data_IF_001358718210
#
_entry.id   IF_001358718210
#
_cell.length_a   1.000
_cell.length_b   1.000
_cell.length_c   1.000
_cell.angle_alpha   90.00
_cell.angle_beta   90.00
_cell.angle_gamma   90.00
#
_symmetry.space_group_name_H-M   'P 1'
#
loop_
_entity.id
_entity.type
_entity.pdbx_description
1 polymer ?
#
# COMPACT_ATOMS: atom_id res chain seq x y z
N UNK A 1 23.83 -33.49 18.96
CA UNK A 1 23.08 -32.35 18.13
C UNK A 1 21.88 -33.18 17.16
N UNK A 2 20.69 -33.22 17.36
CA UNK A 2 19.53 -33.66 16.27
C UNK A 2 19.66 -33.04 14.53
N UNK A 3 19.63 -34.06 13.85
CA UNK A 3 20.11 -33.92 12.11
C UNK A 3 18.79 -32.59 11.68
N UNK A 4 19.27 -31.54 11.01
CA UNK A 4 18.92 -30.69 10.76
C UNK A 4 18.13 -31.44 9.20
N UNK A 5 16.56 -30.95 9.22
CA UNK A 5 16.27 -31.08 7.97
C UNK A 5 17.37 -30.53 6.81
N UNK A 6 17.32 -31.93 5.93
CA UNK A 6 18.27 -31.45 4.17
C UNK A 6 18.18 -30.00 4.10
N UNK A 7 17.37 -29.24 3.84
CA UNK A 7 16.91 -28.09 3.36
C UNK A 7 17.75 -27.17 4.73
N UNK A 8 17.47 -26.94 5.67
CA UNK A 8 17.53 -26.28 6.84
C UNK A 8 19.59 -26.31 6.36
N UNK A 9 20.27 -27.49 6.36
CA UNK A 9 21.46 -28.17 6.58
C UNK A 9 22.09 -27.04 5.31
N UNK A 10 21.27 -27.66 3.96
CA UNK A 10 21.95 -26.96 2.59
C UNK A 10 22.18 -25.67 2.72
N UNK A 11 20.79 -25.08 3.09
CA UNK A 11 20.80 -23.07 3.23
C UNK A 11 21.89 -22.63 4.53
N UNK A 12 22.32 -23.65 5.27
CA UNK A 12 23.27 -23.31 6.83
C UNK A 12 24.63 -23.22 5.80
N UNK A 13 24.94 -24.20 5.49
CA UNK A 13 25.89 -24.64 4.87
C UNK A 13 26.26 -23.68 3.47
N UNK A 14 25.19 -23.07 2.88
CA UNK A 14 25.29 -22.19 2.16
C UNK A 14 25.82 -20.87 2.71
N UNK A 15 25.17 -20.32 3.49
CA UNK A 15 25.78 -18.94 4.41
C UNK A 15 26.79 -19.18 4.85
N UNK A 16 27.48 -20.10 5.64
CA UNK A 16 28.52 -20.23 6.29
C UNK A 16 29.74 -20.16 4.88
N UNK A 17 29.91 -20.58 3.73
CA UNK A 17 30.53 -20.02 2.87
C UNK A 17 29.96 -18.96 2.77
N UNK A 18 29.23 -18.20 2.32
CA UNK A 18 29.05 -16.61 2.31
C UNK A 18 29.60 -15.80 3.14
N UNK A 19 29.17 -16.13 4.33
CA UNK A 19 29.65 -14.68 5.74
C UNK A 19 30.57 -15.54 6.65
N UNK A 20 30.75 -16.79 7.41
CA UNK A 20 31.70 -17.11 7.68
C UNK A 20 31.91 -18.81 8.56
N UNK A 21 32.65 -19.26 8.28
CA UNK A 21 32.68 -20.68 8.58
C UNK A 21 32.51 -20.84 10.88
N UNK A 22 32.59 -19.68 10.99
CA UNK A 22 31.78 -19.91 12.66
C UNK A 22 30.55 -19.74 12.69
N UNK A 23 29.50 -19.50 12.03
CA UNK A 23 28.19 -19.43 12.02
C UNK A 23 27.53 -20.60 12.77
N UNK A 24 26.61 -20.63 13.55
CA UNK A 24 26.07 -21.06 14.47
C UNK A 24 24.65 -21.23 13.85
N UNK A 25 23.69 -21.92 14.15
CA UNK A 25 22.30 -22.70 14.04
C UNK A 25 21.53 -22.87 15.50
N UNK A 26 20.84 -22.51 16.42
CA UNK A 26 20.09 -22.59 17.04
C UNK A 26 18.53 -22.45 16.55
N UNK A 27 18.08 -23.61 17.30
CA UNK A 27 16.44 -24.55 16.99
C UNK A 27 15.91 -23.82 18.56
N UNK A 28 14.98 -22.57 18.07
CA UNK A 28 13.87 -22.44 19.34
C UNK A 28 12.76 -22.28 18.91
N UNK A 29 11.89 -22.29 19.60
CA UNK A 29 10.56 -22.21 19.37
C UNK A 29 9.56 -22.98 17.70
N UNK A 30 10.45 -24.13 17.37
CA UNK A 30 10.28 -24.28 16.07
C UNK A 30 11.22 -23.85 14.55
N UNK A 31 12.06 -22.96 14.91
CA UNK A 31 12.97 -22.31 13.75
C UNK A 31 14.23 -22.04 14.09
N UNK A 32 14.68 -22.24 13.39
CA UNK A 32 16.00 -22.23 13.05
C UNK A 32 16.73 -20.53 12.70
N UNK A 33 17.35 -20.68 13.65
CA UNK A 33 17.86 -19.32 13.60
C UNK A 33 19.63 -18.92 13.51
N UNK A 34 19.95 -18.43 12.87
CA UNK A 34 21.22 -18.45 12.63
C UNK A 34 22.32 -17.01 12.95
N UNK A 35 23.43 -17.18 13.49
CA UNK A 35 23.90 -16.25 14.33
C UNK A 35 25.48 -16.45 14.38
N UNK A 36 25.83 -15.61 13.98
CA UNK A 36 27.35 -15.11 13.72
C UNK A 36 27.92 -15.00 15.20
N UNK A 37 29.10 -15.86 16.00
CA UNK A 37 29.22 -15.32 17.27
C UNK A 37 30.51 -14.16 17.13
N UNK A 38 30.50 -13.08 17.80
CA UNK A 38 31.54 -11.84 17.70
C UNK A 38 32.48 -11.53 18.95
N UNK A 39 33.44 -12.22 18.66
CA UNK A 39 34.67 -12.22 19.79
C UNK A 39 34.80 -10.24 19.67
N UNK A 40 34.68 -9.85 21.16
CA UNK A 40 34.50 -8.28 21.47
C UNK A 40 35.71 -8.30 22.59
N UNK A 41 36.60 -7.41 22.47
CA UNK A 41 37.55 -6.55 23.91
C UNK A 41 36.54 -5.26 24.54
N UNK A 42 36.03 -6.31 25.69
CA UNK A 42 35.46 -4.75 26.03
C UNK A 42 36.85 -3.93 26.79
N UNK A 43 36.63 -2.69 26.10
CA UNK A 43 38.24 -2.06 26.23
C UNK A 43 37.65 -0.98 28.04
N UNK A 44 37.34 -0.90 28.80
CA UNK A 44 36.57 -0.55 29.92
C UNK A 44 37.43 -1.73 31.09
N UNK A 45 36.98 -3.17 30.57
CA UNK A 45 37.18 -4.36 31.71
C UNK A 45 38.58 -4.90 31.25
N UNK A 46 38.84 -4.70 30.14
CA UNK A 46 40.01 -5.19 29.51
C UNK A 46 40.46 -7.17 29.66
N UNK A 47 38.52 -7.60 29.46
CA UNK A 47 38.58 -8.92 28.92
C UNK A 47 37.43 -8.85 27.67
N UNK A 48 37.77 -10.35 27.16
CA UNK A 48 36.96 -10.68 26.06
C UNK A 48 35.45 -10.84 26.48
N UNK A 49 34.58 -10.02 25.76
CA UNK A 49 32.92 -10.18 25.88
C UNK A 49 32.60 -11.40 24.21
N UNK A 50 32.13 -12.33 25.09
CA UNK A 50 31.14 -12.85 23.81
C UNK A 50 30.01 -12.09 23.31
N UNK A 51 29.63 -12.24 22.24
CA UNK A 51 28.46 -11.60 21.55
C UNK A 51 27.83 -12.42 20.66
N UNK A 52 26.90 -12.46 20.29
CA UNK A 52 26.13 -13.42 18.94
C UNK A 52 25.48 -11.89 18.05
N UNK A 53 25.85 -11.96 16.94
CA UNK A 53 25.21 -11.57 15.80
C UNK A 53 23.96 -12.27 15.23
N UNK A 54 22.58 -11.44 15.19
CA UNK A 54 21.67 -12.55 14.55
C UNK A 54 22.02 -12.20 13.01
N UNK A 55 21.62 -13.22 12.33
CA UNK A 55 21.87 -13.14 11.07
C UNK A 55 20.89 -12.97 9.98
N UNK A 56 19.72 -13.54 10.77
CA UNK A 56 18.41 -14.07 10.18
C UNK A 56 17.82 -16.01 10.70
N UNK A 57 16.44 -16.03 10.15
CA UNK A 57 16.20 -17.28 10.33
C UNK A 57 16.26 -18.45 9.30
N UNK A 58 15.86 -19.49 8.99
CA UNK A 58 15.84 -20.13 8.26
C UNK A 58 14.51 -20.99 8.40
N UNK A 59 13.83 -21.14 7.49
CA UNK A 59 12.48 -21.77 7.67
C UNK A 59 12.62 -23.36 7.30
N UNK A 60 11.24 -24.16 7.74
CA UNK A 60 11.70 -25.57 7.64
C UNK A 60 12.04 -26.79 6.18
N UNK A 61 11.73 -25.47 4.77
CA UNK A 61 11.68 -25.64 3.86
C UNK A 61 13.30 -24.99 3.54
N UNK A 62 14.12 -24.70 4.10
CA UNK A 62 15.27 -24.21 4.06
C UNK A 62 15.19 -22.76 3.12
N UNK A 63 14.16 -21.88 3.29
CA UNK A 63 14.61 -20.61 2.88
C UNK A 63 14.92 -19.73 3.99
N UNK A 64 15.93 -18.59 3.34
CA UNK A 64 16.76 -17.77 4.92
C UNK A 64 16.02 -16.38 4.64
N UNK A 65 15.66 -16.28 5.70
CA UNK A 65 14.95 -15.28 5.80
C UNK A 65 15.75 -14.14 6.24
N UNK A 66 16.85 -12.98 6.15
CA UNK A 66 18.27 -12.60 6.37
C UNK A 66 17.63 -11.41 7.39
N UNK A 67 18.27 -11.28 8.88
CA UNK A 67 18.04 -10.19 9.51
C UNK A 67 18.73 -9.09 8.59
N UNK A 68 17.93 -7.59 8.79
CA UNK A 68 18.01 -6.55 7.88
C UNK A 68 19.08 -5.77 8.49
N UNK A 69 20.48 -6.03 7.66
CA UNK A 69 21.53 -5.21 8.26
C UNK A 69 21.97 -3.81 7.92
N UNK A 70 22.51 -3.33 8.83
CA UNK A 70 22.80 -1.65 9.02
C UNK A 70 23.56 -1.31 8.22
N UNK A 71 23.85 -0.06 7.26
CA UNK A 71 24.55 0.78 6.91
C UNK A 71 24.96 2.13 7.79
N UNK A 72 26.36 2.89 8.05
CA UNK A 72 25.91 3.66 9.01
C UNK A 72 27.09 4.24 7.89
N UNK A 73 26.88 5.61 8.10
CA UNK A 73 27.16 6.78 7.72
C UNK A 73 27.69 7.81 6.31
N UNK A 74 27.11 8.65 5.66
CA UNK A 74 27.12 10.49 5.89
C UNK A 74 26.03 11.38 5.28
N UNK A 75 26.26 12.28 5.27
CA UNK A 75 26.17 13.96 4.78
C UNK A 75 24.69 13.72 4.50
N UNK A 76 23.89 15.03 4.57
CA UNK A 76 23.98 16.25 4.86
C UNK A 76 23.88 16.87 2.93
N UNK A 77 22.80 17.40 2.87
CA UNK A 77 22.54 18.56 1.82
C UNK A 77 22.37 17.67 0.63
N UNK A 78 21.27 17.37 0.07
CA UNK A 78 20.92 16.33 -1.48
C UNK A 78 19.50 16.30 -1.45
N UNK A 79 18.94 16.31 -2.71
CA UNK A 79 17.80 16.53 -3.79
C UNK A 79 16.46 15.75 -3.41
N UNK A 80 15.30 15.84 -4.11
CA UNK A 80 14.06 15.12 -3.89
C UNK A 80 14.20 13.72 -4.26
N UNK A 81 14.83 13.21 -5.24
CA UNK A 81 15.20 11.62 -5.14
C UNK A 81 15.72 11.26 -4.13
N UNK A 82 16.43 11.77 -3.85
CA UNK A 82 17.36 11.27 -2.61
C UNK A 82 17.27 10.98 -1.51
N UNK A 83 16.05 12.15 -1.12
CA UNK A 83 15.23 12.42 -0.17
C UNK A 83 14.47 10.98 0.21
N UNK A 84 14.22 10.44 -1.03
CA UNK A 84 12.86 9.11 -0.59
C UNK A 84 14.07 7.84 -0.26
N UNK A 85 15.18 7.96 -1.31
CA UNK A 85 16.46 7.08 -1.16
C UNK A 85 16.65 6.75 0.64
N UNK A 86 17.01 8.26 0.78
CA UNK A 86 17.69 8.21 2.58
C UNK A 86 16.34 8.17 3.25
N UNK A 87 15.43 8.41 3.19
CA UNK A 87 14.03 8.18 3.75
C UNK A 87 14.42 6.43 4.27
N UNK A 88 14.24 5.94 3.09
CA UNK A 88 14.10 4.78 3.09
C UNK A 88 15.58 4.44 4.00
N UNK A 89 16.41 4.68 3.88
CA UNK A 89 17.51 4.37 4.58
C UNK A 89 17.54 4.87 6.06
N UNK A 90 16.82 6.09 6.36
CA UNK A 90 16.49 6.95 8.04
C UNK A 90 15.51 5.97 8.67
N UNK A 91 14.38 5.37 7.78
CA UNK A 91 13.48 4.17 8.17
C UNK A 91 13.92 2.78 8.40
N UNK A 92 14.95 2.58 7.61
CA UNK A 92 15.78 1.48 8.40
C UNK A 92 16.63 1.01 9.16
N UNK A 93 16.94 3.04 10.02
CA UNK A 93 17.67 3.46 10.96
C UNK A 93 17.27 3.45 12.59
N UNK A 94 15.96 4.11 12.23
CA UNK A 94 15.30 4.17 13.59
C UNK A 94 14.44 3.06 13.98
N UNK A 95 14.19 1.88 13.47
CA UNK A 95 13.36 0.82 13.91
C UNK A 95 14.39 0.30 14.68
N UNK A 96 15.53 0.54 14.63
CA UNK A 96 16.88 -0.65 15.28
C UNK A 96 17.34 -0.07 16.40
N UNK A 97 16.72 1.04 17.56
CA UNK A 97 17.04 1.58 18.72
C UNK A 97 15.65 1.11 19.27
N UNK A 98 14.78 0.62 19.07
CA UNK A 98 13.42 0.05 19.55
C UNK A 98 13.32 -1.39 19.59
N UNK A 99 14.03 -1.82 19.18
CA UNK A 99 13.39 -3.33 18.75
C UNK A 99 13.58 -4.13 20.46
N UNK A 100 13.92 -3.86 21.36
CA UNK A 100 13.07 -4.75 22.38
C UNK A 100 11.79 -3.61 23.06
N UNK A 101 10.81 -3.10 22.42
CA UNK A 101 9.96 -2.74 22.87
C UNK A 101 9.17 -2.90 21.74
N UNK A 102 9.11 -3.35 20.75
CA UNK A 102 8.12 -3.56 19.26
C UNK A 102 7.09 -4.89 19.45
N UNK A 103 6.79 -5.34 20.62
CA UNK A 103 5.69 -6.09 20.92
C UNK A 103 4.68 -5.87 21.12
N UNK A 104 4.63 -4.26 21.12
CA UNK A 104 2.87 -4.19 21.65
C UNK A 104 2.63 -3.12 20.59
N UNK A 105 1.90 -3.60 19.52
CA UNK A 105 0.73 -2.67 18.72
C UNK A 105 0.67 -1.65 19.28
N UNK A 106 0.91 -0.14 18.97
CA UNK A 106 0.83 0.72 19.73
C UNK A 106 -0.62 1.66 19.71
N UNK A 107 -1.50 1.10 20.18
CA UNK A 107 -3.08 1.26 20.38
C UNK A 107 -3.21 3.03 19.90
N UNK A 108 -3.56 3.36 18.80
CA UNK A 108 -4.01 4.85 19.00
C UNK A 108 -4.67 5.30 20.29
N UNK A 109 -4.36 6.09 20.70
CA UNK A 109 -5.63 6.81 21.42
C UNK A 109 -6.86 7.32 20.61
N UNK A 110 -7.82 7.10 21.62
CA UNK A 110 -9.17 8.30 20.64
C UNK A 110 -9.19 9.17 19.77
N UNK A 111 -7.97 10.22 20.58
CA UNK A 111 -7.99 11.18 19.98
C UNK A 111 -7.32 10.69 18.57
N UNK A 112 -6.02 10.21 18.78
CA UNK A 112 -5.34 9.79 17.30
C UNK A 112 -5.83 9.34 16.89
N UNK A 113 -6.70 8.25 16.85
CA UNK A 113 -7.66 7.32 15.82
C UNK A 113 -8.76 8.27 15.49
N UNK A 114 -9.58 9.34 15.93
CA UNK A 114 -10.28 10.13 15.55
C UNK A 114 -9.65 11.04 14.56
N UNK A 115 -8.27 11.71 14.83
CA UNK A 115 -7.62 12.08 13.61
C UNK A 115 -7.03 11.72 12.68
N UNK A 116 -6.73 10.89 12.94
CA UNK A 116 -6.25 9.64 11.63
C UNK A 116 -7.67 9.40 10.56
N UNK A 117 -8.47 9.05 11.23
CA UNK A 117 -9.85 9.36 10.78
C UNK A 117 -10.40 10.24 10.14
N UNK A 118 -10.65 11.19 10.61
CA UNK A 118 -10.93 12.34 9.61
C UNK A 118 -9.60 12.76 8.90
N UNK A 119 -8.36 12.81 8.83
CA UNK A 119 -7.57 12.72 7.59
C UNK A 119 -7.43 11.65 7.00
N UNK A 120 -7.91 10.78 7.10
CA UNK A 120 -8.02 9.59 6.02
C UNK A 120 -9.44 10.00 5.18
N UNK A 121 -10.49 10.12 6.07
CA UNK A 121 -11.79 10.75 5.03
C UNK A 121 -11.72 11.86 4.42
N UNK A 122 -10.93 13.27 5.25
CA UNK A 122 -10.78 14.18 3.94
C UNK A 122 -9.36 14.70 4.77
N UNK A 123 -8.47 14.63 4.11
CA UNK A 123 -6.77 15.48 4.94
C UNK A 123 -7.13 17.06 4.64
N UNK A 124 -7.69 17.28 4.02
CA UNK A 124 -7.95 18.72 3.63
C UNK A 124 -9.03 19.97 4.57
N UNK A 125 -9.36 18.42 5.58
CA UNK A 125 -10.51 19.09 6.49
C UNK A 125 -9.53 20.21 7.20
N UNK A 126 -10.65 21.74 7.73
CA UNK A 126 -9.90 22.69 8.02
C UNK A 126 -9.50 22.11 9.66
N UNK A 127 -7.87 22.65 10.26
CA UNK A 127 -7.85 22.23 11.80
C UNK A 127 -9.01 23.13 12.25
N UNK A 128 -8.78 23.88 12.45
CA UNK A 128 -10.55 24.69 13.60
C UNK A 128 -11.25 23.75 13.86
N UNK A 129 -12.05 23.15 12.76
CA UNK A 129 -13.36 22.05 13.16
C UNK A 129 -12.73 20.82 13.70
N UNK A 130 -11.38 20.46 13.43
CA UNK A 130 -11.33 18.66 14.06
C UNK A 130 -11.05 19.29 15.56
N UNK A 131 -10.65 20.29 15.60
CA UNK A 131 -9.89 20.98 17.08
C UNK A 131 -11.47 21.74 17.87
N UNK A 132 -12.37 21.68 17.53
CA UNK A 132 -13.62 21.80 18.04
C UNK A 132 -14.23 20.56 18.49
N UNK A 133 -14.05 19.46 17.47
CA UNK A 133 -15.13 17.86 17.89
C UNK A 133 -13.82 17.49 18.75
N UNK A 134 -12.38 17.50 19.03
CA UNK A 134 -11.56 17.05 19.94
C UNK A 134 -11.73 17.61 21.45
N UNK A 135 -12.37 19.10 21.45
CA UNK A 135 -11.72 19.76 22.64
C UNK A 135 -10.34 20.13 23.16
N UNK A 136 -9.76 20.40 21.41
CA UNK A 136 -8.24 20.87 21.86
C UNK A 136 -8.04 22.28 21.26
N UNK A 137 -6.63 22.76 21.49
CA UNK A 137 -6.46 23.94 20.84
C UNK A 137 -6.10 23.63 19.25
N UNK A 138 -6.20 24.62 18.62
CA UNK A 138 -5.90 24.26 16.74
C UNK A 138 -4.77 24.08 16.59
N UNK A 139 -3.81 25.14 18.16
CA UNK A 139 -2.01 24.83 17.98
C UNK A 139 -1.74 23.67 18.38
N UNK A 140 -2.45 23.14 19.59
CA UNK A 140 -2.05 21.44 19.97
C UNK A 140 -2.37 20.91 18.98
N UNK A 141 -3.28 20.56 18.35
CA UNK A 141 -4.05 19.91 17.11
C UNK A 141 -2.72 19.54 15.92
N UNK A 142 -2.01 20.55 15.77
CA UNK A 142 -1.13 20.58 14.84
C UNK A 142 0.30 20.37 14.81
N UNK A 143 0.53 20.70 16.22
CA UNK A 143 1.38 19.92 17.13
C UNK A 143 1.56 18.38 16.89
N UNK A 144 0.23 17.91 17.27
CA UNK A 144 0.05 16.21 16.92
C UNK A 144 -0.22 15.52 16.24
N UNK A 145 -0.64 16.64 15.30
CA UNK A 145 -0.74 15.96 13.14
C UNK A 145 0.49 15.69 13.15
N UNK A 146 1.41 17.04 13.39
CA UNK A 146 3.11 16.37 13.27
C UNK A 146 3.59 15.17 13.58
N UNK A 147 3.51 15.40 14.61
CA UNK A 147 3.78 14.00 15.51
C UNK A 147 3.33 13.19 15.18
N UNK A 148 1.83 12.94 14.37
CA UNK A 148 1.78 11.59 13.84
C UNK A 148 2.11 11.25 12.78
N UNK A 149 2.12 12.49 12.08
CA UNK A 149 3.11 12.04 10.80
C UNK A 149 4.25 12.39 10.54
N UNK A 150 5.41 12.20 11.48
CA UNK A 150 6.73 11.57 11.74
C UNK A 150 6.43 10.20 11.97
N UNK A 151 5.86 10.07 12.85
CA UNK A 151 5.26 8.52 13.40
C UNK A 151 4.98 7.60 12.49
N UNK A 152 4.09 7.96 11.63
CA UNK A 152 3.62 6.79 10.84
C UNK A 152 3.90 7.63 9.21
N UNK A 153 4.92 7.80 8.90
CA UNK A 153 5.07 8.73 7.26
C UNK A 153 3.63 9.22 6.83
N UNK A 154 3.34 9.43 6.90
CA UNK A 154 1.91 10.25 6.37
C UNK A 154 1.81 11.00 5.59
N UNK A 155 1.60 10.12 4.34
CA UNK A 155 2.04 10.94 3.09
C UNK A 155 -0.23 11.41 2.55
N UNK A 156 0.15 12.41 1.86
CA UNK A 156 -0.91 13.41 1.76
C UNK A 156 -1.25 12.44 -0.05
N UNK A 157 -2.39 12.47 -0.26
CA UNK A 157 -2.73 12.00 -1.43
C UNK A 157 -3.86 12.07 -2.20
N UNK A 158 -4.17 11.95 -3.13
CA UNK A 158 -5.81 12.05 -3.74
C UNK A 158 -6.10 10.19 -3.88
N UNK A 159 -7.16 9.77 -3.73
CA UNK A 159 -8.10 8.77 -4.21
C UNK A 159 -8.73 8.71 -5.60
N UNK A 160 -8.21 8.25 -6.66
CA UNK A 160 -8.72 8.68 -8.00
C UNK A 160 -9.70 7.65 -8.47
N UNK A 161 -10.72 7.89 -9.05
CA UNK A 161 -11.57 7.21 -10.05
C UNK A 161 -10.59 7.11 -11.41
N UNK A 162 -9.68 6.44 -12.00
CA UNK A 162 -9.11 6.09 -12.83
C UNK A 162 -9.76 5.43 -14.05
N UNK A 163 -10.85 4.73 -14.39
CA UNK A 163 -11.78 4.19 -14.59
C UNK A 163 -13.04 5.53 -15.79
N UNK A 164 -12.82 6.71 -15.00
CA UNK A 164 -13.53 8.00 -15.49
C UNK A 164 -12.22 8.85 -16.12
N UNK A 165 -10.49 8.56 -15.99
CA UNK A 165 -10.14 8.84 -17.18
C UNK A 165 -9.69 8.02 -18.19
N UNK A 166 -10.82 6.98 -18.13
CA UNK A 166 -10.66 5.66 -19.26
C UNK A 166 -8.97 4.85 -19.15
N UNK A 167 -9.10 4.29 -17.60
CA UNK A 167 -8.10 3.63 -17.51
C UNK A 167 -8.89 2.21 -16.97
N UNK A 168 -8.47 0.64 -16.75
CA UNK A 168 -8.56 -0.24 -15.80
C UNK A 168 -7.63 -0.83 -15.27
N UNK A 169 -8.04 -1.22 -13.79
CA UNK A 169 -6.65 -1.94 -12.87
C UNK A 169 -6.77 -3.55 -13.26
N UNK A 170 -5.52 -4.06 -13.69
CA UNK A 170 -5.33 -5.22 -13.36
C UNK A 170 -4.65 -5.45 -12.12
N UNK A 171 -4.90 -7.08 -11.81
CA UNK A 171 -3.58 -7.56 -11.15
C UNK A 171 -3.15 -8.72 -11.97
N UNK A 172 -1.54 -8.46 -11.94
CA UNK A 172 -0.80 -9.62 -12.72
C UNK A 172 -0.34 -10.22 -11.54
N UNK A 173 -0.63 -11.41 -11.39
CA UNK A 173 0.73 -12.88 -10.98
C UNK A 173 1.99 -13.30 -11.85
N UNK A 174 3.10 -13.17 -11.36
CA UNK A 174 4.09 -13.77 -11.81
C UNK A 174 4.90 -15.10 -11.18
N UNK A 175 4.82 -16.08 -11.62
CA UNK A 175 5.50 -17.54 -10.71
C UNK A 175 6.50 -17.98 -12.07
N UNK A 176 7.46 -17.78 -11.44
CA UNK A 176 9.17 -18.11 -12.27
C UNK A 176 9.61 -19.78 -11.81
N UNK A 177 9.82 -20.03 -13.10
CA UNK A 177 9.91 -21.80 -12.73
C UNK A 177 11.35 -22.44 -12.32
N UNK A 178 12.31 -22.09 -12.91
CA UNK A 178 13.78 -22.18 -12.63
C UNK A 178 14.70 -20.93 -11.65
N UNK A 179 14.82 -20.44 -12.28
CA UNK A 179 15.78 -18.58 -12.01
C UNK A 179 14.44 -17.78 -11.27
N UNK A 180 14.33 -17.34 -10.24
CA UNK A 180 13.91 -16.05 -9.84
C UNK A 180 14.96 -14.44 -9.77
N UNK A 181 14.13 -13.56 -10.64
CA UNK A 181 14.86 -12.50 -10.24
C UNK A 181 15.33 -11.84 -8.61
N UNK A 182 16.28 -11.26 -8.29
CA UNK A 182 16.47 -10.74 -7.21
C UNK A 182 15.37 -9.80 -7.09
N UNK A 183 15.24 -9.15 -5.64
CA UNK A 183 14.27 -7.67 -5.91
C UNK A 183 15.09 -6.72 -5.98
N UNK A 184 16.58 -6.31 -6.54
CA UNK A 184 16.69 -5.25 -7.10
C UNK A 184 16.71 -5.33 -8.42
N UNK A 185 16.45 -6.51 -9.21
CA UNK A 185 16.07 -6.59 -10.52
C UNK A 185 14.40 -6.57 -10.84
N UNK A 186 13.78 -6.68 -9.89
CA UNK A 186 12.32 -6.92 -10.07
C UNK A 186 12.21 -5.39 -10.32
N UNK A 187 12.70 -4.14 -8.80
CA UNK A 187 12.74 -3.04 -8.86
C UNK A 187 12.94 -2.59 -9.77
N UNK A 188 14.44 -2.83 -10.35
CA UNK A 188 14.82 -1.96 -11.45
C UNK A 188 13.65 -2.16 -13.24
N UNK A 189 13.39 -3.15 -13.32
CA UNK A 189 12.63 -3.71 -14.28
C UNK A 189 11.16 -2.89 -13.96
N UNK A 190 10.43 -3.04 -12.78
CA UNK A 190 9.12 -1.97 -12.51
C UNK A 190 9.23 -0.69 -13.03
N UNK A 191 10.58 -0.07 -12.32
CA UNK A 191 10.77 1.48 -12.73
C UNK A 191 10.58 1.62 -14.13
N UNK A 192 11.14 0.90 -15.06
CA UNK A 192 11.00 0.89 -16.77
C UNK A 192 9.71 0.96 -17.13
N UNK A 193 8.69 0.58 -16.35
CA UNK A 193 7.45 0.40 -16.78
C UNK A 193 6.25 1.79 -16.32
N UNK A 194 5.78 2.33 -16.87
CA UNK A 194 4.96 3.35 -16.46
C UNK A 194 3.53 2.72 -15.99
N UNK A 195 3.17 1.86 -16.67
CA UNK A 195 1.69 1.29 -16.05
C UNK A 195 1.65 0.73 -15.16
N UNK A 196 2.91 -0.15 -14.31
CA UNK A 196 3.11 -1.05 -13.25
C UNK A 196 2.69 0.15 -12.08
N UNK A 197 1.91 0.54 -10.95
CA UNK A 197 1.68 1.59 -9.75
C UNK A 197 1.98 0.66 -8.52
N UNK A 198 2.35 -0.64 -8.52
CA UNK A 198 2.67 -1.13 -7.08
C UNK A 198 3.12 -2.39 -7.86
N UNK A 199 4.40 -2.66 -7.41
CA UNK A 199 5.12 -4.64 -7.43
C UNK A 199 5.50 -5.30 -6.22
N UNK A 200 4.65 -6.15 -5.98
CA UNK A 200 5.03 -6.61 -4.30
C UNK A 200 5.67 -8.16 -4.62
N UNK A 201 7.12 -7.93 -4.32
CA UNK A 201 7.72 -9.62 -4.08
C UNK A 201 7.07 -10.36 -3.18
N UNK A 202 7.00 -12.04 -3.49
CA UNK A 202 5.81 -12.35 -2.87
C UNK A 202 6.54 -13.70 -2.54
N UNK A 203 5.85 -15.09 -1.59
CA UNK A 203 6.55 -15.97 -1.20
C UNK A 203 5.32 -16.97 -1.23
N UNK A 204 4.74 -17.91 -1.72
CA UNK A 204 3.28 -18.56 -1.85
C UNK A 204 3.61 -19.17 -3.68
N UNK A 205 1.95 -18.67 -3.79
CA UNK A 205 1.75 -19.26 -5.23
C UNK A 205 2.03 -18.46 -6.01
N UNK A 206 2.42 -16.82 -5.50
CA UNK A 206 3.09 -16.26 -6.74
C UNK A 206 4.38 -15.67 -5.75
N UNK A 207 5.69 -15.67 -7.38
CA UNK A 207 6.79 -14.80 -6.57
C UNK A 207 6.73 -13.75 -6.60
N UNK A 208 6.19 -13.09 -7.64
CA UNK A 208 5.44 -11.01 -7.98
C UNK A 208 4.33 -11.11 -8.12
N UNK A 209 3.64 -9.94 -7.71
CA UNK A 209 2.05 -9.76 -7.56
C UNK A 209 2.44 -8.03 -8.08
N UNK A 210 1.68 -7.84 -8.96
CA UNK A 210 1.46 -5.84 -9.73
C UNK A 210 0.28 -5.96 -10.09
N UNK A 211 0.31 -4.45 -9.58
CA UNK A 211 -0.56 -4.08 -9.51
C UNK A 211 -0.72 -2.90 -11.04
N UNK A 212 -1.32 -2.64 -12.14
CA UNK A 212 -0.89 -2.20 -13.29
C UNK A 212 -2.61 -1.77 -13.58
N UNK A 213 -2.11 -0.28 -14.18
CA UNK A 213 -2.88 0.55 -14.75
C UNK A 213 -3.08 0.52 -16.07
N UNK A 214 -3.98 0.13 -17.00
CA UNK A 214 -4.10 0.41 -18.53
C UNK A 214 -4.99 0.78 -19.42
N UNK A 215 -4.84 1.60 -20.35
CA UNK A 215 -6.29 1.98 -20.72
C UNK A 215 -7.22 1.02 -21.70
N UNK A 216 -8.56 1.32 -20.87
CA UNK A 216 -9.70 0.82 -21.47
C UNK A 216 -9.98 0.63 -23.19
N UNK A 217 -8.84 -0.21 -23.56
CA UNK A 217 -8.85 -0.58 -24.64
C UNK A 217 -8.46 -2.14 -24.69
N UNK A 218 -9.14 -2.86 -25.44
CA UNK A 218 -8.56 -4.59 -25.24
C UNK A 218 -7.40 -4.91 -26.50
N UNK A 219 -7.13 -3.96 -27.28
CA UNK A 219 -6.00 -4.29 -28.07
C UNK A 219 -4.61 -3.90 -27.11
N UNK A 220 -5.33 -1.94 -27.01
CA UNK A 220 -3.80 -1.85 -26.08
C UNK A 220 -3.61 -2.56 -24.73
N UNK A 221 -4.32 -2.70 -24.21
CA UNK A 221 -4.41 -3.80 -22.93
C UNK A 221 -3.75 -5.08 -23.50
N UNK A 222 -3.59 -5.72 -24.33
CA UNK A 222 -3.22 -7.30 -24.88
C UNK A 222 -1.54 -7.10 -25.54
N UNK A 223 -1.16 -5.96 -25.85
CA UNK A 223 -0.35 -5.18 -26.53
C UNK A 223 0.51 -4.67 -25.40
N UNK A 224 0.41 -4.29 -24.49
CA UNK A 224 0.65 -3.32 -22.82
C UNK A 224 1.07 -4.69 -22.39
N UNK A 225 0.44 -6.32 -22.08
CA UNK A 225 0.90 -7.01 -21.55
C UNK A 225 1.73 -8.02 -21.50
N UNK A 226 2.37 -7.62 -23.51
CA UNK A 226 3.11 -8.42 -24.13
C UNK A 226 4.17 -7.23 -23.83
N UNK A 227 4.15 -5.74 -23.66
CA UNK A 227 5.69 -5.26 -23.38
C UNK A 227 5.79 -5.10 -22.47
N UNK A 228 5.17 -5.61 -21.27
CA UNK A 228 5.42 -5.65 -19.52
C UNK A 228 6.40 -6.75 -19.48
N UNK A 229 6.04 -7.80 -20.03
CA UNK A 229 6.39 -9.34 -19.94
C UNK A 229 7.96 -8.90 -21.05
N UNK A 230 8.00 -8.85 -22.05
CA UNK A 230 9.14 -8.90 -23.03
C UNK A 230 10.10 -7.38 -21.92
N UNK A 231 10.10 -6.45 -21.54
CA UNK A 231 10.73 -5.43 -20.74
C UNK A 231 11.04 -5.71 -19.50
N UNK A 232 10.29 -6.72 -18.69
CA UNK A 232 10.74 -6.79 -17.28
C UNK A 232 11.70 -7.85 -16.94
N UNK A 233 11.45 -9.19 -17.76
CA UNK A 233 11.98 -10.38 -17.48
C UNK A 233 11.81 -11.31 -18.67
N UNK A 234 12.43 -10.58 -19.71
CA UNK A 234 12.88 -11.74 -21.37
C UNK A 234 13.55 -12.52 -21.20
N UNK A 235 14.39 -13.10 -20.14
CA UNK A 235 15.51 -13.87 -19.50
C UNK A 235 14.81 -14.66 -18.79
N UNK A 236 13.71 -14.75 -17.92
CA UNK A 236 13.25 -15.46 -17.38
C UNK A 236 11.89 -16.41 -17.01
N UNK A 237 12.11 -17.72 -17.41
CA UNK A 237 11.14 -18.28 -17.99
C UNK A 237 9.58 -18.27 -16.60
N UNK A 238 8.58 -17.98 -17.18
CA UNK A 238 8.07 -17.60 -16.28
C UNK A 238 6.38 -17.63 -16.77
N UNK A 239 5.15 -17.96 -15.47
CA UNK A 239 4.11 -18.31 -15.73
C UNK A 239 3.60 -17.00 -15.25
N UNK A 240 2.34 -16.25 -16.28
CA UNK A 240 1.58 -15.22 -15.85
C UNK A 240 0.22 -15.19 -15.60
N UNK A 241 -0.59 -14.44 -14.48
CA UNK A 241 -1.30 -14.75 -14.92
C UNK A 241 -2.17 -13.15 -14.64
N UNK A 242 -3.01 -13.00 -15.70
CA UNK A 242 -3.54 -11.28 -15.92
C UNK A 242 -5.05 -11.44 -15.44
N UNK A 243 -5.59 -10.49 -14.28
CA UNK A 243 -6.61 -10.40 -13.43
C UNK A 243 -7.40 -9.12 -13.99
N UNK A 244 -8.13 -9.22 -14.51
CA UNK A 244 -9.08 -7.68 -14.38
C UNK A 244 -9.33 -7.34 -13.22
N UNK A 245 -9.07 -6.10 -12.71
CA UNK A 245 -9.38 -5.90 -10.93
C UNK A 245 -10.49 -4.92 -11.10
N UNK A 246 -11.49 -4.95 -10.72
CA UNK A 246 -12.57 -4.30 -10.29
C UNK A 246 -12.33 -3.47 -8.74
N UNK A 247 -11.87 -2.36 -8.15
CA UNK A 247 -11.42 -2.09 -7.20
C UNK A 247 -12.53 -1.91 -6.19
N UNK A 248 -12.97 -2.23 -5.24
CA UNK A 248 -14.30 -2.22 -4.21
C UNK A 248 -13.96 -1.20 -2.79
N UNK A 249 -13.04 -1.16 -2.14
CA UNK A 249 -12.19 -1.36 -0.88
C UNK A 249 -10.92 -1.21 -1.02
N UNK A 250 -10.43 0.27 0.02
CA UNK A 250 -8.89 1.03 -0.17
C UNK A 250 -8.59 1.39 -1.36
N UNK A 251 -6.93 1.75 -1.46
CA UNK A 251 -6.46 2.20 -2.66
C UNK A 251 -5.24 1.76 -2.88
N UNK A 252 -4.35 1.90 -3.89
CA UNK A 252 -3.50 2.02 -4.19
C UNK A 252 -3.09 3.68 -4.15
N UNK A 253 -1.94 4.68 -3.51
CA UNK A 253 -1.68 5.36 -3.94
C UNK A 253 -0.52 5.54 -5.24
N UNK A 254 -1.65 6.57 -6.74
CA UNK A 254 -1.30 6.25 -7.53
C UNK A 254 0.81 7.11 -7.65
N UNK A 255 1.10 6.44 -8.58
CA UNK A 255 2.66 6.91 -9.33
C UNK A 255 2.88 7.83 -9.61
N UNK A 256 3.89 8.58 -9.75
CA UNK A 256 4.05 10.07 -11.06
C UNK A 256 4.25 9.01 -12.08
N UNK A 257 4.29 8.06 -12.60
CA UNK A 257 3.97 7.50 -13.65
C UNK A 257 3.02 7.37 -14.93
N UNK A 258 1.63 7.53 -13.30
CA UNK A 258 0.54 7.23 -14.06
C UNK A 258 0.15 8.64 -14.71
N UNK A 259 0.56 9.97 -14.51
CA UNK A 259 0.90 10.56 -15.00
C UNK A 259 1.29 11.26 -16.23
N UNK A 260 2.18 9.74 -16.78
CA UNK A 260 2.63 10.01 -18.14
C UNK A 260 1.97 9.63 -19.29
N UNK A 261 1.17 8.60 -18.28
CA UNK A 261 0.39 8.32 -19.37
C UNK A 261 -0.93 8.81 -19.61
N UNK A 262 -1.63 9.51 -18.69
CA UNK A 262 -2.46 10.56 -18.47
C UNK A 262 -2.31 11.82 -19.28
N UNK A 263 -1.24 12.42 -19.38
CA UNK A 263 -0.03 13.00 -19.63
C UNK A 263 -0.77 13.32 -21.74
N UNK A 264 -0.86 12.22 -22.30
CA UNK A 264 -1.09 11.42 -23.60
C UNK A 264 -3.03 11.95 -23.85
N UNK A 265 -3.74 11.80 -23.06
CA UNK A 265 -5.06 12.26 -22.87
C UNK A 265 -5.45 13.73 -22.81
N UNK A 266 -4.29 14.26 -22.39
CA UNK A 266 -4.56 16.16 -22.45
C UNK A 266 -4.98 16.50 -23.67
N UNK A 267 -6.07 17.38 -23.75
CA UNK A 267 -6.64 17.82 -24.95
C UNK A 267 -5.86 19.26 -25.84
N UNK A 268 -5.72 18.91 -27.05
CA UNK A 268 -5.29 20.11 -27.28
C UNK A 268 -6.15 20.61 -28.77
N UNK A 269 -6.35 21.33 -28.69
CA UNK A 269 -7.48 21.73 -29.65
C UNK A 269 -6.74 21.71 -31.05
N UNK A 270 -7.39 20.70 -31.65
CA UNK A 270 -6.53 21.02 -32.97
C UNK A 270 -7.27 21.39 -34.32
N UNK A 271 -7.42 21.36 -35.69
CA UNK A 271 -8.22 21.32 -36.52
C UNK A 271 -9.30 20.04 -36.71
N UNK A 272 -8.55 19.06 -36.36
CA UNK A 272 -9.11 17.86 -36.32
C UNK A 272 -10.09 17.30 -35.32
N UNK A 273 -9.96 17.75 -33.98
CA UNK A 273 -10.16 18.07 -32.64
C UNK A 273 -10.71 19.28 -32.25
N UNK A 274 -11.32 19.87 -32.78
CA UNK A 274 -11.60 21.63 -32.22
C UNK A 274 -12.34 21.44 -30.79
N UNK A 275 -13.55 20.33 -30.03
CA UNK A 275 -14.13 19.75 -29.11
C UNK A 275 -12.84 19.12 -28.16
N UNK A 276 -13.50 19.37 -27.37
CA UNK A 276 -12.48 18.28 -26.71
C UNK A 276 -13.26 17.17 -26.24
N UNK A 277 -13.10 15.74 -26.39
CA UNK A 277 -13.31 14.44 -26.40
C UNK A 277 -14.14 14.10 -25.23
N UNK A 278 -15.16 13.55 -24.83
CA UNK A 278 -14.97 13.02 -23.15
C UNK A 278 -13.86 11.85 -22.92
N UNK A 279 -12.86 11.11 -23.57
CA UNK A 279 -11.59 10.94 -23.17
C UNK A 279 -10.81 11.29 -22.74
N UNK A 280 -10.63 12.86 -23.41
CA UNK A 280 -9.67 13.82 -22.71
C UNK A 280 -9.75 14.52 -21.83
N UNK A 281 -8.93 14.86 -21.03
CA UNK A 281 -9.12 15.72 -19.74
C UNK A 281 -8.27 17.32 -20.34
N UNK A 282 -9.03 18.51 -19.44
CA UNK A 282 -8.14 19.77 -19.95
C UNK A 282 -6.90 19.39 -19.22
N UNK A 283 -5.91 20.80 -19.98
CA UNK A 283 -4.29 20.92 -19.21
C UNK A 283 -4.57 21.22 -17.83
N UNK A 284 -5.51 21.95 -17.29
CA UNK A 284 -6.10 22.44 -15.77
C UNK A 284 -6.05 21.47 -15.22
N UNK A 285 -7.07 20.50 -15.68
CA UNK A 285 -7.30 19.22 -14.78
C UNK A 285 -6.09 18.27 -14.60
N UNK A 286 -5.54 18.35 -15.90
CA UNK A 286 -4.22 17.51 -15.26
C UNK A 286 -2.80 18.18 -14.15
N UNK A 287 -3.02 19.13 -14.31
CA UNK A 287 -1.85 19.87 -13.55
C UNK A 287 -2.45 19.82 -12.38
N UNK A 288 -3.99 19.91 -11.55
CA UNK A 288 -4.48 19.84 -10.31
C UNK A 288 -4.15 18.47 -10.11
N UNK A 289 -4.60 17.14 -10.73
CA UNK A 289 -4.54 16.16 -10.30
C UNK A 289 -3.21 15.80 -10.25
N UNK A 290 -2.27 15.96 -11.10
CA UNK A 290 -0.55 15.93 -10.66
C UNK A 290 -0.05 16.16 -9.02
N UNK A 291 -0.16 17.28 -9.19
CA UNK A 291 0.10 18.23 -8.14
C UNK A 291 -0.45 17.76 -6.92
N UNK A 292 -2.18 17.84 -6.78
CA UNK A 292 -2.74 17.29 -5.87
C UNK A 292 -2.46 15.57 -5.40
N UNK A 293 -2.35 14.76 -6.40
CA UNK A 293 -1.55 13.46 -5.89
C UNK A 293 -0.33 13.52 -5.59
N UNK A 294 0.68 14.26 -5.45
CA UNK A 294 1.78 14.58 -4.66
C UNK A 294 1.80 14.77 -3.42
N UNK A 295 1.07 15.90 -2.86
CA UNK A 295 0.72 16.32 -1.95
C UNK A 295 -1.12 16.84 -1.91
N UNK A 296 -2.03 16.42 -1.53
CA UNK A 296 -3.33 16.60 -1.44
C UNK A 296 -3.85 17.85 -0.50
N UNK A 297 -2.33 18.22 0.28
CA UNK A 297 -2.80 19.54 1.36
C UNK A 297 -2.16 20.31 1.31
N UNK A 298 -1.69 20.89 -0.01
CA UNK A 298 -1.05 21.59 -0.93
C UNK A 298 -2.10 22.88 -0.98
N UNK A 299 -1.70 24.35 -1.18
CA UNK A 299 -2.65 25.08 -1.39
C UNK A 299 -2.80 25.34 -3.09
N UNK A 300 -4.17 25.54 -3.12
CA UNK A 300 -4.32 25.69 -5.02
C UNK A 300 -4.17 27.16 -5.06
N UNK A 301 -3.48 28.04 -4.53
CA UNK A 301 -3.22 29.29 -4.82
C UNK A 301 -1.94 29.29 -5.37
N UNK A 302 -1.18 27.77 -4.28
CA UNK A 302 0.51 28.26 -4.71
C UNK A 302 0.51 26.81 -6.49
N UNK A 303 -0.85 26.28 -6.20
CA UNK A 303 -0.41 25.45 -7.78
C UNK A 303 -1.30 26.45 -8.70
N UNK A 304 -2.11 27.40 -8.56
CA UNK A 304 -2.29 28.31 -9.49
C UNK A 304 -0.62 29.17 -9.82
N UNK A 305 -0.31 29.46 -9.09
CA UNK A 305 1.14 30.27 -9.02
C UNK A 305 2.29 29.79 -10.00
N UNK A 306 2.55 28.40 -9.43
CA UNK A 306 3.52 27.05 -9.82
C UNK A 306 2.96 27.01 -11.40
N UNK A 307 1.92 26.78 -11.81
CA UNK A 307 1.48 26.53 -13.16
C UNK A 307 0.90 27.70 -13.71
N UNK A 308 1.52 28.77 -13.20
CA UNK A 308 0.79 29.94 -14.52
C UNK A 308 -0.58 30.36 -14.48
N UNK A 309 -1.55 29.50 -14.10
CA UNK A 309 -2.80 29.31 -13.83
C UNK A 309 -3.45 30.87 -13.38
N UNK A 310 -4.99 30.95 -13.55
CA UNK A 310 -5.43 32.68 -13.27
C UNK A 310 -5.71 31.66 -12.03
N UNK A 311 -5.70 32.84 -11.17
CA UNK A 311 -6.19 32.94 -9.60
C UNK A 311 -7.62 32.26 -9.59
N UNK A 312 -7.69 31.98 -8.59
CA UNK A 312 -8.71 30.67 -8.55
C UNK A 312 -9.05 29.73 -8.85
N UNK A 313 -8.28 29.29 -10.44
CA UNK A 313 -8.61 28.13 -11.49
C UNK A 313 -8.35 27.10 -10.86
N UNK A 314 -7.33 26.64 -9.58
CA UNK A 314 -6.89 25.37 -9.45
C UNK A 314 -8.21 25.07 -8.54
N UNK A 315 -8.43 26.00 -7.54
CA UNK A 315 -9.86 25.91 -6.66
C UNK A 315 -11.25 25.24 -7.45
N UNK A 316 -11.26 26.09 -8.41
CA UNK A 316 -12.85 25.69 -9.55
C UNK A 316 -12.46 24.52 -10.04
N UNK A 317 -11.18 23.69 -10.68
CA UNK A 317 -10.96 22.74 -11.06
C UNK A 317 -11.17 21.87 -10.32
N UNK A 318 -9.99 21.62 -9.05
CA UNK A 318 -10.68 21.13 -8.12
C UNK A 318 -11.83 20.75 -7.93
N UNK A 319 -13.07 21.49 -7.36
CA UNK A 319 -14.36 21.42 -7.38
C UNK A 319 -14.89 20.28 -8.60
N UNK A 320 -14.68 21.03 -9.75
CA UNK A 320 -15.06 20.08 -10.79
C UNK A 320 -14.95 18.62 -10.84
N UNK A 321 -13.63 18.58 -10.52
CA UNK A 321 -13.08 17.34 -10.68
C UNK A 321 -13.73 16.09 -8.85
N UNK A 322 -13.85 17.10 -8.09
CA UNK A 322 -14.32 15.91 -7.00
C UNK A 322 -16.19 15.80 -7.61
N UNK A 323 -16.74 17.27 -8.10
CA UNK A 323 -18.28 17.13 -8.48
C UNK A 323 -18.67 15.98 -9.69
N UNK A 324 -17.30 15.66 -10.31
CA UNK A 324 -17.69 14.06 -11.42
C UNK A 324 -17.29 13.16 -10.89
N UNK A 325 -16.94 13.39 -9.76
CA UNK A 325 -16.38 12.19 -8.72
C UNK A 325 -14.89 11.55 -10.05
N UNK A 326 -14.22 12.12 -9.93
CA UNK A 326 -12.56 12.04 -10.71
C UNK A 326 -11.52 11.73 -9.44
N UNK A 327 -11.57 12.76 -8.42
CA UNK A 327 -10.96 12.88 -7.11
C UNK A 327 -12.29 12.16 -6.51
N UNK A 328 -12.00 10.84 -5.95
CA UNK A 328 -12.71 10.28 -5.21
C UNK A 328 -12.83 10.98 -3.38
N UNK A 329 -11.81 11.73 -2.97
CA UNK A 329 -11.56 12.19 -1.92
C UNK A 329 -9.95 12.11 -1.96
N UNK A 330 -9.84 13.67 -1.10
CA UNK A 330 -8.10 13.73 -0.76
C UNK A 330 -7.95 12.68 1.06
N UNK A 331 -6.87 12.14 0.49
CA UNK A 331 -6.88 11.10 2.02
C UNK A 331 -5.02 11.29 2.10
N UNK A 332 -4.89 10.15 3.25
CA UNK A 332 -3.78 10.02 3.81
C UNK A 332 -3.30 8.53 3.22
N UNK A 333 -2.33 8.30 3.25
CA UNK A 333 -1.19 6.66 3.10
C UNK A 333 -0.57 6.69 4.51
N UNK A 334 -0.38 5.56 5.28
CA UNK A 334 0.59 5.85 6.31
C UNK A 334 1.86 4.62 5.57
N UNK A 335 2.95 4.87 5.93
CA UNK A 335 3.87 4.27 5.67
C UNK A 335 4.78 3.46 6.72
N UNK A 336 4.52 3.78 8.07
CA UNK A 336 5.55 3.65 8.88
C UNK A 336 4.48 2.64 9.76
N UNK A 337 4.00 1.98 9.65
CA UNK A 337 3.12 0.92 10.42
C UNK A 337 3.84 -0.09 10.92
N UNK A 338 3.23 -0.75 12.33
CA UNK A 338 4.40 -1.96 12.98
C UNK A 338 3.63 -3.09 12.33
N UNK A 339 3.62 -3.33 10.79
CA UNK A 339 3.37 -4.28 10.34
C UNK A 339 4.64 -5.30 10.11
N UNK A 340 4.48 -6.41 10.55
CA UNK A 340 5.44 -7.58 10.69
C UNK A 340 5.40 -7.63 8.56
N UNK A 341 4.64 -7.97 7.59
CA UNK A 341 4.49 -8.18 6.44
C UNK A 341 3.09 -8.02 6.26
N UNK A 342 2.77 -7.79 4.61
CA UNK A 342 1.34 -7.91 4.05
C UNK A 342 0.84 -9.27 3.30
N UNK A 343 0.06 -9.93 3.75
CA UNK A 343 -0.84 -10.55 2.84
C UNK A 343 -1.81 -10.61 1.76
N UNK A 344 -1.22 -11.09 0.43
CA UNK A 344 -2.37 -10.73 -0.50
C UNK A 344 -3.10 -12.42 -0.33
N UNK A 345 -4.37 -12.36 -0.34
CA UNK A 345 -5.65 -13.40 -0.30
C UNK A 345 -5.89 -13.21 -1.55
N UNK A 346 -6.08 -14.61 -1.91
CA UNK A 346 -7.03 -14.73 -3.25
C UNK A 346 -8.51 -15.58 -3.40
N UNK A 347 -9.90 -14.85 -3.28
CA UNK A 347 -10.73 -16.20 -3.01
C UNK A 347 -11.67 -16.35 -4.28
N UNK A 348 -11.48 -17.84 -4.81
CA UNK A 348 -11.65 -18.08 -5.79
C UNK A 348 -13.60 -18.18 -5.67
N UNK A 349 -14.57 -18.31 -6.18
CA UNK A 349 -15.87 -18.68 -6.37
C UNK A 349 -15.58 -19.97 -7.10
N UNK A 350 -16.35 -20.96 -6.24
CA UNK A 350 -16.07 -22.61 -6.93
C UNK A 350 -17.47 -22.80 -6.90
N UNK A 351 -18.16 -22.22 -6.34
CA UNK A 351 -20.22 -22.19 -6.66
C UNK A 351 -20.75 -20.71 -6.24
N UNK A 352 -21.20 -19.99 -7.26
CA UNK A 352 -21.86 -18.97 -7.90
C UNK A 352 -23.27 -19.23 -7.05
N UNK A 353 -23.73 -19.79 -6.26
CA UNK A 353 -25.16 -19.80 -5.83
C UNK A 353 -24.78 -19.62 -3.93
N UNK A 354 -23.88 -20.12 -3.56
CA UNK A 354 -23.62 -20.64 -2.36
C UNK A 354 -22.41 -18.61 -2.19
N UNK A 355 -21.80 -18.49 -2.91
CA UNK A 355 -21.27 -17.18 -2.99
C UNK A 355 -22.22 -15.97 -2.94
N UNK A 356 -23.18 -16.09 -3.72
CA UNK A 356 -24.29 -14.82 -3.63
C UNK A 356 -25.38 -15.12 -2.47
N UNK A 357 -25.47 -15.97 -2.17
CA UNK A 357 -25.90 -16.01 -0.68
C UNK A 357 -25.31 -15.43 0.47
N UNK A 358 -24.05 -15.61 0.57
CA UNK A 358 -23.31 -15.47 1.48
C UNK A 358 -22.48 -14.59 1.45
N UNK A 359 -22.30 -13.50 0.41
CA UNK A 359 -22.06 -12.34 -0.02
C UNK A 359 -22.15 -10.99 1.17
N UNK A 360 -23.25 -11.26 1.74
CA UNK A 360 -23.43 -10.18 2.99
C UNK A 360 -22.23 -10.33 3.99
N UNK A 361 -21.81 -11.66 4.16
CA UNK A 361 -20.42 -11.58 5.37
C UNK A 361 -19.62 -11.26 4.51
N UNK A 362 -19.30 -11.05 3.86
CA UNK A 362 -17.74 -10.75 3.08
C UNK A 362 -17.97 -8.88 3.26
N UNK A 363 -19.28 -8.45 3.13
CA UNK A 363 -19.32 -7.10 2.85
C UNK A 363 -19.27 -6.73 4.35
N UNK A 364 -19.26 -7.76 5.07
CA UNK A 364 -19.47 -7.24 6.29
C UNK A 364 -18.35 -7.34 7.40
N UNK A 365 -17.71 -7.94 6.73
CA UNK A 365 -15.98 -8.48 6.77
C UNK A 365 -15.03 -7.31 6.86
N UNK A 366 -15.69 -6.85 5.48
CA UNK A 366 -14.84 -5.47 4.68
C UNK A 366 -15.00 -3.84 5.72
N UNK A 367 -16.34 -4.21 5.97
CA UNK A 367 -16.75 -2.86 6.95
C UNK A 367 -16.74 -3.27 8.30
N UNK A 368 -15.90 -4.25 8.86
CA UNK A 368 -15.92 -3.94 9.86
C UNK A 368 -14.37 -3.04 10.37
N UNK A 369 -15.17 -2.55 12.05
CA UNK A 369 -13.93 -1.82 12.22
C UNK A 369 -12.84 -2.11 12.82
N UNK A 370 -11.34 -1.61 12.77
CA UNK A 370 -10.21 -1.90 13.50
C UNK A 370 -10.36 -0.97 14.65
N UNK A 371 -9.20 -1.15 16.01
CA UNK A 371 -8.96 -0.17 16.78
C UNK A 371 -7.97 0.38 16.16
N UNK A 372 -7.12 -0.04 14.87
CA UNK A 372 -5.96 0.78 14.51
C UNK A 372 -5.55 1.12 13.64
N UNK A 373 -6.14 0.23 12.31
CA UNK A 373 -5.64 0.64 10.66
C UNK A 373 -6.73 -0.22 9.85
N UNK A 374 -7.13 0.33 8.69
CA UNK A 374 -8.01 -0.35 7.77
C UNK A 374 -7.81 -1.97 8.12
N UNK A 375 -8.47 -3.24 7.99
CA UNK A 375 -8.49 -4.65 7.74
C UNK A 375 -7.79 -4.70 7.01
N UNK A 376 -7.90 -3.83 5.59
CA UNK A 376 -7.82 -4.29 4.05
C UNK A 376 -7.09 -2.99 3.53
N UNK A 377 -5.82 -3.07 3.04
CA UNK A 377 -5.01 -2.31 2.23
C UNK A 377 -5.65 -2.27 0.95
N UNK A 378 -6.23 -3.27 0.60
CA UNK A 378 -7.07 -2.84 -1.41
C UNK A 378 -7.90 -4.16 -0.95
N UNK A 379 -9.47 -4.28 -2.04
CA UNK A 379 -10.25 -4.98 -1.81
C UNK A 379 -10.37 -4.70 -3.27
N UNK A 380 -10.95 -6.28 -4.20
CA UNK A 380 -11.56 -5.91 -5.43
C UNK A 380 -12.06 -7.45 -5.79
N UNK A 381 -12.59 -7.02 -6.94
CA UNK A 381 -13.20 -8.61 -7.50
C UNK A 381 -12.55 -8.72 -8.56
N UNK A 382 -11.62 -9.98 -9.01
CA UNK A 382 -11.21 -10.44 -9.98
C UNK A 382 -11.87 -11.44 -11.08
N UNK A 383 -11.62 -11.50 -12.06
CA UNK A 383 -12.27 -12.57 -13.16
C UNK A 383 -11.88 -13.54 -13.81
N UNK A 384 -10.59 -13.59 -13.85
CA UNK A 384 -10.11 -15.02 -14.14
C UNK A 384 -8.72 -15.69 -13.37
N UNK A 385 -9.12 -16.80 -11.99
CA UNK A 385 -10.59 -16.84 -11.71
C UNK A 385 -11.53 -15.93 -11.20
N UNK A 386 -12.79 -16.12 -10.91
CA UNK A 386 -13.75 -15.58 -11.03
C UNK A 386 -13.76 -15.46 -9.00
N UNK A 387 -13.64 -14.35 -8.45
CA UNK A 387 -13.17 -14.32 -7.13
C UNK A 387 -12.77 -12.23 -6.08
N UNK A 388 -12.74 -12.44 -5.54
CA UNK A 388 -12.17 -11.85 -4.77
C UNK A 388 -10.82 -11.58 -3.91
N UNK A 389 -9.71 -10.22 -4.60
CA UNK A 389 -8.86 -10.28 -3.87
C UNK A 389 -8.55 -9.41 -2.85
N UNK A 390 -7.65 -9.99 -2.09
CA UNK A 390 -7.44 -8.91 -0.67
C UNK A 390 -5.90 -8.65 -0.87
N UNK A 391 -5.47 -7.49 -0.15
CA UNK A 391 -4.03 -7.02 0.69
C UNK A 391 -4.31 -6.66 2.05
N UNK A 392 -3.65 -7.41 2.99
CA UNK A 392 -4.23 -7.33 4.32
C UNK A 392 -2.54 -6.61 4.99
N UNK A 393 -2.90 -5.93 6.35
CA UNK A 393 -1.69 -5.82 7.14
C UNK A 393 -1.57 -7.24 7.80
N UNK A 394 -0.48 -7.84 8.20
CA UNK A 394 -0.43 -8.70 8.97
C UNK A 394 0.57 -8.27 10.61
N UNK A 395 0.11 -8.38 11.78
CA UNK A 395 0.79 -7.80 12.47
C UNK A 395 0.66 -8.95 13.41
N UNK A 396 0.44 -10.10 13.75
CA UNK A 396 0.93 -11.42 14.18
C UNK A 396 1.11 -12.91 13.07
N UNK A 397 1.81 -13.53 13.64
CA UNK A 397 1.61 -14.46 12.50
C UNK A 397 0.81 -15.58 12.34
N UNK A 398 -0.24 -15.49 13.29
CA UNK A 398 -2.06 -16.07 12.85
C UNK A 398 -2.62 -15.18 12.36
N UNK A 399 -2.36 -13.99 11.96
CA UNK A 399 -3.46 -13.19 11.54
C UNK A 399 -4.00 -13.60 9.66
N UNK A 400 -2.96 -14.57 8.94
CA UNK A 400 -3.35 -14.84 7.78
C UNK A 400 -4.41 -15.63 7.94
N UNK A 401 -4.09 -16.95 8.89
CA UNK A 401 -4.38 -17.91 8.63
C UNK A 401 -5.99 -17.92 9.24
N UNK A 402 -6.31 -16.93 10.72
CA UNK A 402 -7.51 -16.64 11.16
C UNK A 402 -8.16 -16.04 10.37
N UNK A 403 -7.70 -14.82 9.59
CA UNK A 403 -8.54 -14.48 8.31
C UNK A 403 -8.88 -15.25 7.02
N UNK A 404 -8.17 -16.69 6.79
CA UNK A 404 -8.85 -17.47 5.69
C UNK A 404 -9.40 -18.23 6.24
N UNK A 405 -9.35 -18.99 7.90
CA UNK A 405 -10.42 -19.67 8.35
C UNK A 405 -11.91 -18.79 8.45
N UNK A 406 -11.99 -16.93 8.84
CA UNK A 406 -13.20 -16.51 8.55
C UNK A 406 -13.92 -16.29 7.40
N UNK A 407 -12.94 -16.43 7.02
CA UNK A 407 -13.58 -16.49 5.05
C UNK A 407 -14.66 -17.67 4.72
N UNK A 408 -13.55 -18.83 4.60
CA UNK A 408 -14.13 -19.57 4.53
C UNK A 408 -15.53 -20.27 5.91
N UNK A 409 -15.69 -19.82 6.35
CA UNK A 409 -16.70 -19.91 7.82
C UNK A 409 -17.45 -18.82 6.91
N UNK A 410 -17.35 -18.10 7.00
CA UNK A 410 -18.46 -16.59 6.01
C UNK A 410 -19.79 -17.26 5.23
N UNK A 411 -18.09 -17.43 4.26
CA UNK A 411 -19.07 -17.92 2.93
C UNK A 411 -18.75 -19.45 2.59
N UNK A 412 -19.37 -19.98 1.90
CA UNK A 412 -19.92 -21.54 1.37
C UNK A 412 -19.20 -21.49 0.32
N UNK A 413 -18.65 -22.80 -0.62
CA UNK A 413 -18.11 -22.69 -1.91
C UNK A 413 -17.18 -21.67 -2.71
N UNK A 414 -15.85 -21.42 -1.87
CA UNK A 414 -14.87 -20.81 -1.92
C UNK A 414 -13.64 -21.69 -2.02
N UNK A 415 -12.91 -21.39 -2.85
CA UNK A 415 -11.54 -21.66 -2.80
C UNK A 415 -10.71 -20.78 -1.77
N UNK A 416 -9.56 -20.83 -1.15
CA UNK A 416 -8.85 -19.30 -0.48
C UNK A 416 -7.46 -19.87 -0.66
N UNK A 417 -6.65 -19.40 -1.08
CA UNK A 417 -4.81 -19.04 -1.68
C UNK A 417 -4.56 -17.81 -0.85
N UNK A 418 -3.26 -17.97 -0.55
CA UNK A 418 -2.68 -16.80 -0.01
C UNK A 418 -1.43 -16.49 -0.35
N UNK A 419 -0.58 -15.23 -0.35
CA UNK A 419 0.87 -15.01 -0.68
C UNK A 419 1.58 -14.17 0.35
N UNK A 420 2.54 -14.07 0.78
CA UNK A 420 3.05 -13.18 1.95
C UNK A 420 3.55 -12.55 0.94
N UNK A 421 3.34 -11.12 1.13
CA UNK A 421 4.19 -10.21 0.63
C UNK A 421 5.71 -9.99 1.16
N UNK A 422 6.87 -10.37 0.87
CA UNK A 422 8.04 -9.86 1.49
C UNK A 422 8.60 -8.95 1.29
N UNK A 423 8.53 -8.16 0.49
CA UNK A 423 8.65 -6.87 0.13
C UNK A 423 7.93 -5.91 -0.71
N UNK A 424 7.81 -4.67 -1.31
CA UNK A 424 7.30 -3.90 -1.88
C UNK A 424 8.67 -3.62 -3.25
N UNK A 425 8.47 -3.73 -4.23
CA UNK A 425 9.91 -3.39 -5.25
C UNK A 425 9.49 -2.23 -5.93
N UNK A 426 8.28 -1.57 -5.59
CA UNK A 426 7.65 -0.31 -6.46
C UNK A 426 6.46 -0.05 -5.80
N UNK A 427 6.18 1.41 -5.93
CA UNK A 427 5.03 1.87 -5.30
C UNK A 427 4.61 1.53 -3.68
N UNK A 428 3.14 1.87 -3.22
CA UNK A 428 3.00 1.63 -1.71
C UNK A 428 1.59 1.34 -1.43
N UNK A 429 1.10 0.52 -0.83
CA UNK A 429 -0.21 -0.02 -0.13
C UNK A 429 -0.44 1.94 0.85
N UNK A 430 -2.21 1.71 0.70
CA UNK A 430 -2.69 2.94 1.14
C UNK A 430 -3.28 2.65 2.37
N UNK A 431 -2.41 2.43 3.24
CA UNK A 431 -3.07 2.53 4.57
C UNK A 431 -3.42 2.82 5.17
N UNK A 432 -4.91 3.83 6.03
CA UNK A 432 -4.89 4.78 6.54
C UNK A 432 -5.65 4.27 7.89
N UNK A 433 -6.66 4.88 8.30
CA UNK A 433 -7.69 4.78 9.51
C UNK A 433 -9.06 5.28 8.56
N UNK A 434 -10.34 4.74 8.14
CA UNK A 434 -11.30 4.75 7.31
C UNK A 434 -11.95 4.82 7.92
N UNK A 435 -13.25 5.33 8.11
CA UNK A 435 -14.57 5.40 8.56
C UNK A 435 -15.92 4.60 7.32
N UNK A 436 -15.55 3.52 7.67
CA UNK A 436 -16.37 1.95 7.41
C UNK A 436 -17.65 2.36 6.89
N UNK A 437 -18.48 3.47 7.81
CA UNK A 437 -19.71 3.80 7.20
C UNK A 437 -19.93 5.01 5.83
N UNK A 438 -18.41 5.25 5.57
CA UNK A 438 -18.96 5.99 4.20
C UNK A 438 -18.46 4.68 2.74
N UNK A 439 -18.17 3.82 3.54
CA UNK A 439 -17.46 3.10 1.87
C UNK A 439 -18.80 2.66 1.49
N UNK A 440 -18.25 2.02 0.01
CA UNK A 440 -19.24 1.92 -0.73
C UNK A 440 -20.07 -0.11 -0.54
N UNK A 441 -19.21 -0.22 0.50
CA UNK A 441 -19.85 -1.74 1.46
C UNK A 441 -20.63 -1.28 2.12
N UNK A 442 -20.65 -0.37 2.71
CA UNK A 442 -21.81 0.22 3.72
C UNK A 442 -23.06 0.31 3.22
N UNK A 443 -22.86 1.02 2.22
CA UNK A 443 -24.07 1.56 1.16
C UNK A 443 -24.39 0.27 0.77
N UNK A 444 -24.27 -0.75 0.28
CA UNK A 444 -24.46 -1.90 -0.07
C UNK A 444 -25.27 -2.88 0.83
N UNK A 445 -24.32 -2.80 2.09
CA UNK A 445 -25.43 -3.34 3.32
C UNK A 445 -26.76 -2.99 3.54
N UNK A 446 -26.99 -1.61 3.09
CA UNK A 446 -28.22 -0.57 3.79
C UNK A 446 -28.93 -0.58 2.27
N UNK A 447 -28.39 -0.29 1.40
CA UNK A 447 -29.23 -0.27 0.09
C UNK A 447 -30.20 -1.50 0.00
N UNK A 448 -29.04 -2.56 -0.22
CA UNK A 448 -29.66 -3.99 -0.77
C UNK A 448 -30.14 -4.82 0.25
N UNK A 449 -29.39 -4.91 1.23
CA UNK A 449 -29.62 -5.56 2.45
C UNK A 449 -30.32 -5.12 3.70
N UNK A 450 -30.61 -3.87 3.78
CA UNK A 450 -31.21 -3.32 4.44
C UNK A 450 -30.92 -3.09 5.71
N UNK A 451 -29.86 -3.42 6.24
CA UNK A 451 -29.02 -2.81 7.37
C UNK A 451 -29.57 -1.72 8.07
N UNK A 452 -29.22 -1.33 9.26
CA UNK A 452 -29.68 -0.02 9.47
C UNK A 452 -28.21 1.09 9.53
N UNK A 453 -28.50 2.23 9.06
CA UNK A 453 -28.01 2.72 8.82
C UNK A 453 -27.16 3.87 10.26
N UNK A 454 -25.64 3.75 10.42
CA UNK A 454 -25.38 4.32 11.60
C UNK A 454 -25.19 5.90 11.47
N UNK A 455 -25.22 6.39 12.69
CA UNK A 455 -25.19 7.98 12.87
C UNK A 455 -23.85 8.36 12.76
N UNK A 456 -23.68 9.40 11.25
CA UNK A 456 -22.78 9.54 11.12
C UNK A 456 -22.20 10.98 11.11
N UNK A 457 -20.64 11.25 11.35
CA UNK A 457 -20.20 12.13 11.49
C UNK A 457 -20.07 13.00 9.91
N UNK A 458 -20.56 14.09 9.61
CA UNK A 458 -19.79 15.04 8.80
C UNK A 458 -18.85 15.38 8.53
N UNK A 459 -17.79 14.57 6.96
CA UNK A 459 -16.50 14.71 6.97
C UNK A 459 -16.46 16.04 5.59
N UNK A 460 -17.76 16.52 4.65
CA UNK A 460 -17.70 17.40 4.06
C UNK A 460 -17.61 18.77 4.18
N UNK A 461 -16.09 19.35 2.98
CA UNK A 461 -16.19 20.57 3.05
C UNK A 461 -17.23 21.83 2.87
N UNK A 462 -18.59 21.12 1.95
CA UNK A 462 -19.07 21.87 1.47
C UNK A 462 -19.65 22.71 2.43
N UNK A 463 -20.50 21.84 3.40
CA UNK A 463 -21.11 22.13 4.88
C UNK A 463 -20.60 23.47 5.68
N UNK A 464 -19.34 23.41 5.43
CA UNK A 464 -18.42 24.47 6.00
C UNK A 464 -18.49 25.42 5.15
N UNK A 465 -18.27 25.18 4.23
CA UNK A 465 -17.95 26.90 3.19
C UNK A 465 -19.26 27.63 2.60
N UNK A 466 -20.35 26.38 3.12
CA UNK A 466 -21.48 27.28 2.81
C UNK A 466 -22.22 27.93 3.86
N UNK A 467 -21.56 27.96 5.36
CA UNK A 467 -21.91 28.89 6.32
C UNK A 467 -21.02 30.14 6.11
N UNK A 468 -19.50 29.98 5.50
CA UNK A 468 -18.84 31.04 5.75
C UNK A 468 -19.29 32.03 4.47
N UNK A 469 -20.44 31.66 3.92
CA UNK A 469 -20.86 32.55 2.88
C UNK A 469 -21.69 33.44 3.38
N UNK A 470 -22.63 33.00 4.40
CA UNK A 470 -23.24 33.67 5.07
C UNK A 470 -23.53 34.39 6.40
N UNK A 471 -21.99 34.43 6.85
CA UNK A 471 -21.43 35.62 7.68
C UNK A 471 -20.48 36.58 7.06
#
# INVERSE_FOLDING_TARGET
MERLPKAVENTFQRLKREYSEDLRIAYIKGVYYVQEPLHLIDKDLNKKIYRTKYLGKITDDGFFVPTRKRVIRRAKAMNSIEYEELYDKFMAEKSSDKEQTVNQVQKFTKGEEFMLRALGMNCRIPTPYVSKFLGMSAYGLRHDIKSLENRLGIKYTLELDVEKLGFMYYIIGVRFRDKKPSFQEIREAADRVDNVQLAMVCSGDYDLLMYVIVENNTTVARNMFYEIRENMFPEYDSSWYVMLFYKTYGYVPLHTDFFKMLERKVWKRTKEIPKKPNSMIWQREYNVLKDMCDDSRQSLTDIDARRAMNMGSARYTYQSLLDRAIIIRPTIAMRMLPIKYNAAIFVEKTNHLSWEKDRINILRDIVHDTDSIDRYALVGDIKSPEGVFYIMPVMNDSDVDDAKEELRNAVKGIGVASSIITGIAKGMLGYRVFDNDYSNQRKILVEYYKEKMPNKMDYKLQSIYKNEKRE
#
